data_IF_255066280196
#
_entry.id   IF_255066280196
#
_cell.length_a   1.000
_cell.length_b   1.000
_cell.length_c   1.000
_cell.angle_alpha   90.00
_cell.angle_beta   90.00
_cell.angle_gamma   90.00
#
_symmetry.space_group_name_H-M   'P 1'
#
loop_
_entity.id
_entity.type
_entity.pdbx_description
1 polymer ?
#
# COMPACT_ATOMS: atom_id res chain seq x y z
N UNK A 1 10.85 -10.69 -30.34
CA UNK A 1 9.42 -11.60 -30.24
C UNK A 1 9.58 -12.43 -31.73
N UNK A 2 8.68 -13.01 -32.34
CA UNK A 2 8.38 -13.90 -33.18
C UNK A 2 8.46 -11.98 -34.15
N UNK A 3 7.40 -11.41 -33.54
CA UNK A 3 7.23 -9.90 -34.66
C UNK A 3 8.18 -8.66 -34.79
N UNK A 4 9.65 -9.12 -34.19
CA UNK A 4 10.57 -8.50 -34.60
C UNK A 4 10.87 -7.21 -33.22
N UNK A 5 9.79 -7.35 -32.08
CA UNK A 5 9.90 -6.14 -31.60
C UNK A 5 10.63 -6.27 -30.37
N UNK A 6 11.31 -5.79 -30.01
CA UNK A 6 13.06 -5.58 -28.55
C UNK A 6 11.88 -6.26 -27.44
N UNK A 7 12.34 -7.28 -26.96
CA UNK A 7 12.38 -8.17 -25.72
C UNK A 7 13.20 -8.27 -24.66
N UNK A 8 13.10 -7.97 -23.42
CA UNK A 8 13.93 -8.47 -22.58
C UNK A 8 14.43 -9.71 -22.11
N UNK A 9 15.75 -10.00 -22.75
CA UNK A 9 16.12 -11.66 -22.57
C UNK A 9 16.88 -11.36 -21.03
N UNK A 10 16.57 -12.67 -20.24
CA UNK A 10 17.62 -13.17 -18.87
C UNK A 10 16.74 -12.35 -18.08
N UNK A 11 17.26 -12.96 -16.77
CA UNK A 11 16.60 -12.59 -15.31
C UNK A 11 17.02 -11.07 -14.92
N UNK A 12 16.09 -10.47 -14.71
CA UNK A 12 16.78 -9.07 -14.10
C UNK A 12 16.60 -8.95 -12.69
N UNK A 13 17.50 -9.83 -11.91
CA UNK A 13 17.76 -9.83 -10.99
C UNK A 13 18.69 -8.54 -10.11
N UNK A 14 19.30 -8.02 -10.42
CA UNK A 14 20.08 -6.43 -10.12
C UNK A 14 18.60 -5.08 -10.41
N UNK A 15 18.24 -5.19 -10.95
CA UNK A 15 16.63 -4.61 -11.08
C UNK A 15 15.46 -4.96 -9.70
N UNK A 16 15.33 -5.92 -9.73
CA UNK A 16 14.90 -6.54 -8.85
C UNK A 16 14.73 -5.91 -7.81
N UNK A 17 16.41 -6.46 -7.34
CA UNK A 17 16.55 -6.19 -6.31
C UNK A 17 17.08 -4.44 -5.65
N UNK A 18 17.33 -3.72 -6.76
CA UNK A 18 17.12 -2.21 -6.37
C UNK A 18 15.66 -1.93 -6.21
N UNK A 19 14.88 -2.24 -6.85
CA UNK A 19 13.29 -1.52 -6.83
C UNK A 19 13.10 -2.07 -5.69
N UNK A 20 13.00 -3.62 -4.95
CA UNK A 20 12.93 -3.64 -3.80
C UNK A 20 13.71 -2.85 -2.41
N UNK A 21 14.55 -2.44 -2.80
CA UNK A 21 15.24 -2.18 -1.51
C UNK A 21 14.85 -0.74 -1.73
N UNK A 22 14.49 0.53 -2.97
CA UNK A 22 13.50 1.61 -3.02
C UNK A 22 12.29 1.17 -2.20
N UNK A 23 11.59 0.57 -2.48
CA UNK A 23 10.45 -0.09 -1.78
C UNK A 23 10.57 -0.28 -0.13
N UNK A 24 11.56 -0.73 -0.07
CA UNK A 24 11.56 -0.80 1.65
C UNK A 24 12.07 0.34 2.21
N UNK A 25 12.45 1.54 1.79
CA UNK A 25 12.42 2.91 2.08
C UNK A 25 11.34 3.38 1.96
N UNK A 26 9.97 3.07 1.67
CA UNK A 26 8.82 3.39 1.69
C UNK A 26 8.05 2.58 2.86
N UNK A 27 7.91 1.31 2.91
CA UNK A 27 6.86 0.27 3.23
C UNK A 27 6.56 0.57 4.78
N UNK A 28 7.63 0.94 5.14
CA UNK A 28 7.77 1.25 6.78
C UNK A 28 8.23 2.18 6.83
N UNK A 29 8.06 3.29 8.13
CA UNK A 29 8.46 4.19 8.98
C UNK A 29 9.76 3.96 9.55
N UNK A 30 10.30 5.28 9.76
CA UNK A 30 11.38 5.05 10.91
C UNK A 30 11.22 4.41 12.10
N UNK A 31 9.97 4.57 12.78
CA UNK A 31 9.41 4.41 14.17
C UNK A 31 9.56 2.55 14.52
N UNK A 32 9.49 2.43 12.98
CA UNK A 32 9.03 0.76 12.94
C UNK A 32 10.98 0.04 13.48
N UNK A 33 11.70 0.92 12.67
CA UNK A 33 13.19 0.53 13.17
C UNK A 33 13.75 0.99 14.45
N UNK A 34 12.91 1.80 14.94
CA UNK A 34 13.28 2.59 16.40
C UNK A 34 12.62 1.23 17.58
N UNK A 35 11.81 0.97 17.53
CA UNK A 35 10.94 -0.05 18.41
C UNK A 35 11.31 -1.49 17.93
N UNK A 36 12.22 -1.88 16.83
CA UNK A 36 12.75 -2.64 16.80
C UNK A 36 12.04 -4.33 16.22
N UNK A 37 10.58 -3.26 15.89
CA UNK A 37 9.41 -4.41 15.34
C UNK A 37 9.92 -5.11 14.15
N UNK A 38 10.61 -4.91 13.88
CA UNK A 38 11.39 -6.06 12.43
C UNK A 38 11.72 -7.09 12.51
N UNK A 39 12.11 -7.11 13.75
CA UNK A 39 13.44 -8.59 14.83
C UNK A 39 12.18 -9.64 14.71
N UNK A 40 10.89 -9.34 15.20
CA UNK A 40 9.86 -10.53 15.51
C UNK A 40 8.93 -10.64 13.51
N UNK A 41 8.95 -9.71 13.13
CA UNK A 41 8.14 -9.54 11.91
C UNK A 41 8.61 -10.57 10.82
N UNK A 42 8.80 -12.08 10.86
CA UNK A 42 9.34 -12.96 10.24
C UNK A 42 7.81 -13.80 9.82
N UNK A 43 7.69 -14.16 8.50
CA UNK A 43 6.99 -14.65 8.70
C UNK A 43 6.81 -16.13 8.34
N UNK A 44 8.34 -16.68 8.17
CA UNK A 44 8.19 -18.26 8.05
C UNK A 44 8.87 -18.66 10.04
N UNK A 45 8.65 -17.57 10.84
CA UNK A 45 8.74 -17.79 12.37
C UNK A 45 10.22 -17.57 12.92
N UNK A 46 11.28 -17.25 11.74
CA UNK A 46 12.92 -17.20 12.42
C UNK A 46 13.07 -15.80 12.16
N UNK A 47 12.98 -15.02 13.82
CA UNK A 47 13.81 -13.74 13.54
C UNK A 47 14.82 -13.29 12.97
N UNK A 48 14.73 -12.31 12.76
CA UNK A 48 15.85 -11.56 11.89
C UNK A 48 16.69 -10.90 12.85
N UNK A 49 18.01 -11.30 12.18
CA UNK A 49 19.55 -10.71 13.05
C UNK A 49 19.98 -9.17 12.90
N UNK A 50 19.42 -8.54 12.16
CA UNK A 50 19.55 -7.30 11.95
C UNK A 50 18.19 -6.72 10.84
N UNK A 51 18.99 -5.16 10.50
CA UNK A 51 17.99 -4.49 9.70
C UNK A 51 17.85 -4.66 8.55
N UNK A 52 19.33 -4.98 8.22
CA UNK A 52 20.17 -5.35 6.21
C UNK A 52 19.40 -7.17 6.47
N UNK A 53 19.48 -7.67 7.40
CA UNK A 53 18.74 -9.17 7.14
C UNK A 53 17.27 -8.84 6.77
N UNK A 54 16.42 -8.19 7.73
CA UNK A 54 15.08 -7.74 7.44
C UNK A 54 15.01 -7.33 5.92
N UNK A 55 15.74 -6.61 5.87
CA UNK A 55 15.71 -5.67 4.09
C UNK A 55 15.92 -7.29 2.97
N UNK A 56 16.89 -7.70 3.34
CA UNK A 56 17.17 -8.67 2.37
C UNK A 56 16.12 -10.10 2.35
N UNK A 57 15.60 -10.77 3.36
CA UNK A 57 15.03 -11.72 3.33
C UNK A 57 13.67 -11.05 2.99
N UNK A 58 12.83 -9.94 3.61
CA UNK A 58 11.66 -9.70 3.37
C UNK A 58 11.46 -8.60 2.16
N UNK A 59 12.31 -8.00 2.03
CA UNK A 59 12.59 -7.02 0.37
C UNK A 59 13.03 -7.78 -0.94
N UNK A 60 13.96 -8.11 -1.03
CA UNK A 60 15.13 -8.60 -1.68
C UNK A 60 14.26 -10.00 -1.94
N UNK A 61 14.56 -10.76 -0.52
CA UNK A 61 13.52 -12.39 -1.26
C UNK A 61 12.49 -12.60 -1.35
N UNK A 62 11.47 -10.91 -1.11
CA UNK A 62 10.18 -10.66 -2.00
C UNK A 62 9.86 -10.19 -2.80
N UNK A 63 10.91 -10.04 -3.55
CA UNK A 63 10.86 -9.46 -5.28
C UNK A 63 11.51 -9.86 -6.19
N UNK A 64 12.08 -11.02 -5.51
CA UNK A 64 13.43 -12.01 -6.45
C UNK A 64 12.70 -12.52 -7.34
N UNK A 65 11.33 -13.20 -7.27
CA UNK A 65 10.63 -13.63 -8.21
C UNK A 65 9.71 -13.32 -8.94
N UNK A 66 9.37 -11.65 -8.97
CA UNK A 66 8.39 -11.05 -9.62
C UNK A 66 8.93 -10.84 -11.14
N UNK A 67 8.15 -11.07 -12.47
CA UNK A 67 8.35 -10.27 -13.21
C UNK A 67 8.72 -8.50 -13.69
N UNK A 68 9.31 -8.78 -14.37
CA UNK A 68 10.17 -6.84 -14.25
C UNK A 68 8.73 -5.99 -14.85
N UNK A 69 8.14 -6.40 -15.81
CA UNK A 69 7.12 -6.51 -16.50
C UNK A 69 6.25 -5.59 -16.26
N UNK A 70 5.18 -6.54 -15.17
CA UNK A 70 4.53 -6.72 -14.18
C UNK A 70 4.49 -5.63 -13.15
N UNK A 71 5.63 -5.11 -13.06
CA UNK A 71 6.14 -4.40 -12.27
C UNK A 71 5.89 -3.11 -12.52
N UNK A 72 6.42 -2.62 -13.85
CA UNK A 72 6.57 -1.47 -14.74
C UNK A 72 5.13 -1.32 -15.00
N UNK A 73 4.08 -2.65 -15.20
CA UNK A 73 3.01 -2.04 -15.34
C UNK A 73 1.73 -1.49 -14.02
N UNK A 74 2.08 -2.39 -13.35
CA UNK A 74 2.08 -1.73 -11.64
C UNK A 74 2.10 -0.58 -11.17
N UNK A 75 3.76 -0.30 -11.73
CA UNK A 75 4.40 1.03 -11.24
C UNK A 75 3.34 2.57 -11.98
N UNK A 76 3.46 2.03 -13.67
CA UNK A 76 2.69 2.54 -14.37
C UNK A 76 1.38 3.15 -13.88
N UNK A 77 0.02 1.56 -13.52
CA UNK A 77 -0.55 2.36 -13.26
C UNK A 77 -1.14 3.06 -12.02
N UNK A 78 -0.24 3.14 -11.20
CA UNK A 78 -0.45 3.71 -9.74
C UNK A 78 0.20 5.24 -10.50
N UNK A 79 1.15 5.41 -11.01
CA UNK A 79 1.92 6.66 -10.84
C UNK A 79 0.18 7.57 -12.22
N UNK A 80 -0.65 7.19 -12.95
CA UNK A 80 -1.32 7.14 -13.63
C UNK A 80 -2.83 7.48 -13.39
N UNK A 81 -2.76 6.82 -11.95
CA UNK A 81 -4.41 6.66 -11.33
C UNK A 81 -4.95 7.90 -10.57
N UNK A 82 -5.91 8.40 -11.56
CA UNK A 82 -6.96 9.55 -11.77
C UNK A 82 -8.11 9.17 -11.57
N UNK A 83 -9.26 9.23 -10.33
CA UNK A 83 -10.35 8.73 -10.67
C UNK A 83 -11.14 10.27 -11.42
N UNK A 84 -10.81 11.17 -11.47
CA UNK A 84 -11.35 12.18 -12.33
C UNK A 84 -11.41 11.80 -13.80
N UNK A 85 -10.71 10.94 -13.89
CA UNK A 85 -11.03 10.59 -15.79
C UNK A 85 -11.57 9.21 -15.71
N UNK A 86 -12.70 8.79 -14.64
CA UNK A 86 -13.01 7.58 -14.34
C UNK A 86 -13.80 7.21 -16.07
N UNK A 87 -14.07 6.14 -16.63
CA UNK A 87 -14.94 5.81 -17.91
C UNK A 87 -16.10 6.11 -17.72
N UNK A 88 -16.97 7.07 -18.53
CA UNK A 88 -18.42 8.05 -17.85
C UNK A 88 -18.24 8.99 -17.52
N UNK A 89 -17.68 10.00 -17.35
CA UNK A 89 -17.24 10.84 -16.45
C UNK A 89 -17.35 12.22 -17.86
N UNK A 90 -17.86 13.01 -17.51
CA UNK A 90 -17.37 14.13 -18.92
C UNK A 90 -16.05 14.72 -18.93
N UNK A 91 -15.06 14.94 -19.93
CA UNK A 91 -13.90 15.56 -19.89
C UNK A 91 -14.04 16.95 -19.06
N UNK A 92 -12.57 16.86 -18.39
CA UNK A 92 -12.58 17.56 -17.57
C UNK A 92 -13.21 17.83 -16.17
N UNK A 93 -14.05 17.03 -15.88
CA UNK A 93 -14.51 16.59 -14.29
C UNK A 93 -13.74 16.58 -13.55
N UNK A 94 -13.45 17.82 -12.45
CA UNK A 94 -13.05 17.40 -10.99
C UNK A 94 -12.61 16.23 -10.26
N UNK A 95 -11.38 15.94 -9.70
CA UNK A 95 -11.72 15.39 -8.45
C UNK A 95 -13.18 15.63 -7.66
N UNK A 96 -13.38 16.70 -7.07
CA UNK A 96 -14.81 16.52 -6.05
C UNK A 96 -16.01 16.38 -6.89
N UNK A 97 -16.01 16.86 -7.88
CA UNK A 97 -17.25 16.33 -8.87
C UNK A 97 -16.98 14.90 -9.10
N UNK A 98 -16.05 13.61 -9.04
CA UNK A 98 -15.51 12.44 -9.43
C UNK A 98 -16.48 11.83 -8.15
N UNK A 99 -15.41 12.18 -7.14
CA UNK A 99 -15.84 11.73 -5.44
C UNK A 99 -17.04 12.25 -4.96
N UNK A 100 -17.75 13.04 -5.17
CA UNK A 100 -18.96 13.68 -4.90
C UNK A 100 -20.33 12.58 -5.75
N UNK A 101 -19.70 12.06 -6.43
CA UNK A 101 -20.78 10.85 -7.22
C UNK A 101 -20.93 9.47 -6.25
N UNK A 102 -19.67 8.98 -5.69
CA UNK A 102 -19.69 7.92 -4.95
C UNK A 102 -20.95 7.78 -4.18
N UNK A 103 -21.70 6.95 -4.46
CA UNK A 103 -23.20 6.34 -3.33
C UNK A 103 -22.79 5.56 -2.71
N UNK A 104 -21.94 4.67 -2.74
CA UNK A 104 -21.11 3.40 -1.60
C UNK A 104 -20.60 4.22 -0.74
N UNK A 105 -21.23 3.80 0.85
CA UNK A 105 -20.35 3.70 1.96
C UNK A 105 -18.57 3.32 1.84
N UNK A 106 -18.43 4.81 2.07
CA UNK A 106 -16.80 4.79 2.23
C UNK A 106 -16.50 4.39 3.39
N UNK A 107 -15.04 3.93 4.14
CA UNK A 107 -14.08 3.78 5.42
C UNK A 107 -12.78 4.29 4.69
N UNK A 108 -12.64 5.34 4.67
CA UNK A 108 -10.91 5.82 4.40
C UNK A 108 -10.59 5.36 5.98
N UNK A 109 -9.20 4.35 6.26
CA UNK A 109 -8.27 4.33 7.69
C UNK A 109 -6.79 4.34 6.84
N UNK A 110 -6.62 5.84 6.71
CA UNK A 110 -5.29 5.44 6.65
C UNK A 110 -3.62 5.76 7.61
N UNK A 111 -2.75 4.93 7.41
CA UNK A 111 -1.90 5.01 8.57
C UNK A 111 -1.60 6.48 9.07
N UNK A 112 -1.27 6.45 10.38
CA UNK A 112 -1.52 8.02 10.43
C UNK A 112 0.82 7.93 10.36
N UNK A 113 1.82 6.77 10.10
CA UNK A 113 2.99 6.57 10.01
C UNK A 113 3.16 7.02 8.43
N UNK A 114 2.09 6.33 7.46
CA UNK A 114 2.18 6.26 6.19
C UNK A 114 3.34 7.67 5.32
N UNK A 115 4.22 6.74 5.23
CA UNK A 115 5.18 8.13 4.25
C UNK A 115 4.70 8.69 3.15
N UNK A 116 3.58 8.16 2.22
CA UNK A 116 3.66 8.67 0.76
C UNK A 116 1.74 8.25 0.24
N UNK A 117 1.28 8.03 1.13
CA UNK A 117 -0.26 8.20 1.60
C UNK A 117 -0.45 8.86 2.98
N UNK A 118 -0.42 10.15 2.86
CA UNK A 118 -0.66 10.53 3.92
C UNK A 118 -1.81 11.03 4.64
N UNK A 119 -1.79 11.24 6.03
CA UNK A 119 -3.53 11.15 6.57
C UNK A 119 -3.73 12.45 6.32
N UNK A 120 -3.37 13.86 6.04
CA UNK A 120 -3.84 15.03 5.72
C UNK A 120 -4.36 14.76 3.80
N UNK A 121 -3.92 14.22 3.14
CA UNK A 121 -4.10 14.32 2.01
C UNK A 121 -5.28 13.44 1.32
N UNK A 122 -5.03 12.18 2.70
CA UNK A 122 -6.58 11.11 2.59
C UNK A 122 -7.52 12.12 3.30
N UNK A 123 -7.53 12.53 3.84
CA UNK A 123 -8.53 13.58 4.62
C UNK A 123 -9.62 14.52 3.81
N UNK A 124 -8.36 15.04 3.36
CA UNK A 124 -9.18 15.79 1.84
C UNK A 124 -10.08 15.20 1.24
N UNK A 125 -9.15 13.88 0.81
CA UNK A 125 -9.81 13.13 -0.44
C UNK A 125 -11.49 12.74 0.35
N UNK A 126 -11.08 12.39 1.67
CA UNK A 126 -12.10 12.02 2.61
C UNK A 126 -13.62 12.85 3.00
N UNK A 127 -13.06 14.18 2.67
CA UNK A 127 -13.91 15.60 2.56
C UNK A 127 -14.89 15.75 1.56
N UNK A 128 -14.00 15.00 0.63
CA UNK A 128 -15.31 15.18 -0.78
C UNK A 128 -16.34 14.13 -1.25
N UNK A 129 -16.13 12.63 0.22
CA UNK A 129 -16.88 11.70 -0.58
C UNK A 129 -18.33 11.49 0.28
N UNK A 130 -19.60 12.10 0.07
CA UNK A 130 -20.42 11.91 0.78
C UNK A 130 -20.97 11.67 2.19
N UNK A 131 -20.67 10.45 1.86
CA UNK A 131 -20.63 8.76 2.55
C UNK A 131 -19.78 8.60 3.12
N UNK A 132 -18.50 9.13 3.60
CA UNK A 132 -17.15 8.87 4.00
C UNK A 132 -17.12 8.65 5.66
N UNK A 133 -16.55 7.57 6.42
CA UNK A 133 -16.01 7.44 7.62
C UNK A 133 -14.96 7.86 7.86
N UNK A 134 -14.12 8.63 7.72
CA UNK A 134 -12.53 8.61 8.02
C UNK A 134 -12.23 8.13 9.82
N UNK A 135 -11.04 7.08 9.37
CA UNK A 135 -10.52 6.41 10.85
C UNK A 135 -9.61 6.10 10.62
N UNK A 136 -8.29 6.96 10.68
CA UNK A 136 -7.02 6.67 10.80
C UNK A 136 -6.69 5.90 11.24
N UNK A 137 -5.59 4.87 11.18
CA UNK A 137 -4.86 3.76 12.16
C UNK A 137 -3.48 4.25 12.54
N UNK A 138 -3.67 4.15 14.07
CA UNK A 138 -2.06 4.77 14.74
C UNK A 138 -1.76 3.41 14.81
N UNK A 139 -0.44 3.15 13.97
CA UNK A 139 0.31 2.38 13.96
C UNK A 139 1.73 2.69 13.55
N UNK A 140 2.57 2.34 14.03
CA UNK A 140 4.16 2.11 13.86
C UNK A 140 4.45 1.26 12.41
N UNK A 141 3.72 0.39 12.05
CA UNK A 141 3.91 0.10 10.69
C UNK A 141 4.03 0.44 9.25
N UNK A 142 3.42 2.34 9.06
CA UNK A 142 3.08 2.55 8.30
C UNK A 142 2.01 1.86 7.19
N UNK A 143 2.46 2.04 5.84
CA UNK A 143 1.96 1.54 4.55
C UNK A 143 1.64 0.11 5.35
N UNK A 144 2.52 -0.78 5.49
CA UNK A 144 2.24 -1.89 6.18
C UNK A 144 1.29 -2.39 7.17
N UNK A 145 0.54 -1.33 8.04
CA UNK A 145 -0.71 -1.52 9.03
C UNK A 145 -1.88 -1.94 8.03
N UNK A 146 -1.94 -1.55 6.45
CA UNK A 146 -3.11 -1.69 5.82
C UNK A 146 -2.89 -2.85 5.28
N UNK A 147 -1.95 -3.87 5.39
CA UNK A 147 -2.20 -5.35 5.23
C UNK A 147 -1.21 -6.29 6.29
N UNK A 148 -2.10 -6.26 7.64
CA UNK A 148 -1.33 -6.85 8.68
C UNK A 148 -1.57 -8.09 8.56
N UNK A 149 -0.09 -9.10 8.10
CA UNK A 149 -0.33 -10.80 8.45
C UNK A 149 1.03 -10.89 9.00
N UNK A 150 1.21 -10.16 9.24
CA UNK A 150 3.02 -10.02 9.79
C UNK A 150 2.95 -10.16 11.33
N UNK A 151 3.55 -11.26 12.55
CA UNK A 151 3.37 -11.06 13.80
C UNK A 151 3.93 -9.68 14.27
N UNK A 152 3.20 -9.33 15.03
CA UNK A 152 2.54 -8.35 15.50
C UNK A 152 2.14 -7.17 14.88
N UNK A 153 1.46 -7.31 14.05
CA UNK A 153 0.61 -6.22 13.47
C UNK A 153 -0.91 -6.93 14.43
N UNK A 154 -1.04 -8.08 15.42
CA UNK A 154 -2.46 -8.13 15.63
C UNK A 154 -3.88 -7.44 15.77
N UNK A 155 -2.65 -6.26 16.44
CA UNK A 155 -3.99 -5.17 16.95
C UNK A 155 -4.28 -4.38 15.19
N UNK A 156 -3.35 -4.14 14.66
CA UNK A 156 -3.69 -3.67 13.40
C UNK A 156 -5.35 -4.25 12.31
N UNK A 157 -4.89 -5.27 12.77
CA UNK A 157 -5.46 -6.60 12.03
C UNK A 157 -6.72 -6.32 12.78
N UNK A 158 -6.85 -6.49 13.93
CA UNK A 158 -8.42 -6.25 14.88
C UNK A 158 -9.23 -4.92 14.65
N UNK A 159 -8.40 -3.95 14.43
CA UNK A 159 -8.99 -2.27 14.03
C UNK A 159 -9.33 -2.73 12.57
N UNK A 160 -9.13 -3.06 11.67
CA UNK A 160 -9.21 -3.02 10.46
C UNK A 160 -10.75 -4.26 10.73
N UNK A 161 -10.12 -5.44 11.34
CA UNK A 161 -12.04 -6.24 11.51
C UNK A 161 -13.02 -5.25 11.94
N UNK A 162 -12.68 -4.83 13.23
CA UNK A 162 -13.99 -4.06 13.28
C UNK A 162 -14.16 -3.40 12.93
N UNK A 163 -13.51 -2.36 12.19
CA UNK A 163 -13.96 -0.87 10.77
C UNK A 163 -14.86 -1.62 9.51
N UNK A 164 -14.58 -2.73 9.02
CA UNK A 164 -15.10 -3.59 8.24
C UNK A 164 -16.34 -4.03 8.80
N UNK A 165 -16.72 -4.50 10.10
CA UNK A 165 -17.45 -5.03 10.48
C UNK A 165 -18.67 -4.34 10.74
N UNK A 166 -18.41 -3.24 11.25
CA UNK A 166 -19.05 -1.76 11.42
C UNK A 166 -19.75 -1.34 10.12
N UNK A 167 -18.98 -0.74 9.18
CA UNK A 167 -19.39 -0.23 8.15
C UNK A 167 -20.31 -1.57 7.43
N UNK A 168 -19.95 -2.67 7.59
CA UNK A 168 -20.96 -3.89 7.02
C UNK A 168 -22.64 -3.64 8.12
N UNK A 169 -22.34 -3.74 9.52
CA UNK A 169 -23.82 -3.46 9.89
C UNK A 169 -24.39 -2.34 10.59
N UNK A 170 -23.96 -1.04 9.87
CA UNK A 170 -24.52 -0.08 9.65
C UNK A 170 -25.85 -0.62 8.58
N UNK A 171 -27.12 0.01 9.19
CA UNK A 171 -28.56 -0.39 8.17
C UNK A 171 -28.46 0.80 7.34
N UNK A 172 -29.16 0.43 6.13
CA UNK A 172 -29.23 1.07 5.13
C UNK A 172 -30.72 2.18 4.68
#
# INVERSE_FOLDING_TARGET
>A
DPQGRPYLVGRCEKGLQTFARIYAGWGVPMEFYHQELWRKSSRDGVAFTSREDFVKRSYDGGFANANPLDLLAQMHTWKTADVSQAHGLPPGTSLADALGRVRARVCLAPCTTDRYFTVPEIQAEAALLPNCRFAPLESAWGHRAGDPHRPGQEEDAQKLKALVAELLAEDV
#
